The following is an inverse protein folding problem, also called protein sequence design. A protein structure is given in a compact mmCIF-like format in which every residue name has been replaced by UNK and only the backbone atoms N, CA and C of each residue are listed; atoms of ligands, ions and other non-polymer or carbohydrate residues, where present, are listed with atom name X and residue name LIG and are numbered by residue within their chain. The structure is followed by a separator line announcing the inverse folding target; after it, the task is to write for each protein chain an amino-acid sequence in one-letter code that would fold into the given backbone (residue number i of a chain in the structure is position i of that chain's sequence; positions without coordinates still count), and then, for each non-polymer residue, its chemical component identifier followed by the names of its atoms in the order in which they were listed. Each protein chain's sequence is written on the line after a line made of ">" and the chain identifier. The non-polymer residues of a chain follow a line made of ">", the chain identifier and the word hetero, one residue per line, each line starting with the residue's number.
data_IF_822761549345
#
_entry.id   IF_822761549345
#
_cell.length_a   1.000
_cell.length_b   1.000
_cell.length_c   1.000
_cell.angle_alpha   90.00
_cell.angle_beta   90.00
_cell.angle_gamma   90.00
#
_symmetry.space_group_name_H-M   'P 1'
#
loop_
_entity.id
_entity.type
_entity.pdbx_description
1 polymer ?
#
# COMPACT_ATOMS: atom_id res chain seq x y z
N UNK A 1 7.23 11.54 12.17
CA UNK A 1 5.84 11.97 12.86
C UNK A 1 5.63 12.95 13.73
N UNK A 2 5.45 12.70 14.68
CA UNK A 2 5.49 13.45 15.96
C UNK A 2 5.88 15.23 15.98
N UNK A 3 7.43 15.14 15.53
CA UNK A 3 8.65 15.76 15.36
C UNK A 3 8.21 17.14 13.90
N UNK A 4 7.37 16.78 13.39
CA UNK A 4 6.96 17.58 12.40
C UNK A 4 5.24 17.31 11.94
N UNK A 5 4.86 16.97 13.18
CA UNK A 5 3.25 17.50 13.36
C UNK A 5 2.30 16.50 11.96
N UNK A 6 2.72 15.38 11.73
CA UNK A 6 2.27 14.75 10.36
C UNK A 6 0.87 13.20 11.29
N UNK A 7 0.29 13.20 9.71
CA UNK A 7 -0.84 12.01 10.33
C UNK A 7 0.14 10.88 9.33
N UNK A 8 -0.37 9.76 9.66
CA UNK A 8 0.13 8.84 9.23
C UNK A 8 -0.58 7.83 9.75
N UNK A 9 -0.91 6.23 8.45
CA UNK A 9 -1.20 4.82 7.84
C UNK A 9 -0.24 3.90 8.73
N UNK A 10 -0.91 3.01 9.46
CA UNK A 10 0.44 2.01 10.06
C UNK A 10 -0.54 0.78 9.37
N UNK A 11 -0.44 0.04 8.67
CA UNK A 11 -0.72 -1.55 8.05
C UNK A 11 -0.20 -2.42 8.72
N UNK A 12 -1.10 -2.68 10.06
CA UNK A 12 -0.28 -4.02 10.89
C UNK A 12 -0.45 -5.46 10.47
N UNK A 13 0.51 -6.11 10.62
CA UNK A 13 0.62 -7.47 10.54
C UNK A 13 -0.21 -7.65 11.96
N UNK A 14 -1.39 -9.10 11.52
CA UNK A 14 -2.15 -9.67 13.51
C UNK A 14 -1.31 -9.99 14.33
N UNK A 15 -0.15 -10.95 13.80
CA UNK A 15 1.08 -11.11 14.67
C UNK A 15 1.70 -10.72 15.10
N UNK A 16 2.01 -9.12 14.13
CA UNK A 16 2.59 -7.61 14.76
C UNK A 16 2.19 -7.17 15.82
N UNK A 17 0.77 -7.12 15.95
CA UNK A 17 -0.23 -6.62 17.06
C UNK A 17 -0.13 -7.04 18.69
N UNK A 18 0.05 -8.75 18.27
CA UNK A 18 -0.35 -9.78 19.57
C UNK A 18 1.13 -9.35 19.73
N UNK A 19 2.18 -9.24 19.39
CA UNK A 19 3.97 -9.74 19.62
C UNK A 19 4.32 -8.47 20.02
N UNK A 20 3.56 -7.26 19.75
CA UNK A 20 4.05 -5.87 20.18
C UNK A 20 3.01 -5.05 21.06
N UNK A 21 2.36 -5.42 21.68
CA UNK A 21 0.84 -4.67 21.82
C UNK A 21 1.22 -3.85 22.33
N UNK A 22 2.10 -3.00 23.29
CA UNK A 22 2.62 -1.91 24.03
C UNK A 22 2.57 -0.74 22.48
N UNK A 23 3.57 -0.96 21.49
CA UNK A 23 4.03 -0.28 20.34
C UNK A 23 2.79 0.01 19.63
N UNK A 24 1.77 -1.40 19.54
CA UNK A 24 0.45 -1.52 18.77
C UNK A 24 -0.49 -0.02 19.38
N UNK A 25 -0.83 -0.25 20.89
CA UNK A 25 -1.39 0.91 21.60
C UNK A 25 -0.65 1.87 21.58
N UNK A 26 0.70 2.48 21.30
CA UNK A 26 1.10 3.78 21.05
C UNK A 26 0.88 4.28 19.65
N UNK A 27 0.64 3.21 18.76
CA UNK A 27 -0.28 3.98 17.44
C UNK A 27 -1.61 4.63 17.78
N UNK A 28 -2.30 3.63 18.55
CA UNK A 28 -3.35 3.93 18.25
C UNK A 28 -4.07 5.27 19.60
N UNK A 29 -3.03 4.88 19.86
CA UNK A 29 -3.57 6.16 21.20
C UNK A 29 -3.03 7.58 20.63
N UNK A 30 -2.05 7.62 19.75
CA UNK A 30 -1.59 8.80 18.89
C UNK A 30 -2.35 9.64 17.81
N UNK A 31 -3.38 8.56 17.63
CA UNK A 31 -4.77 8.67 16.61
C UNK A 31 -4.02 8.69 15.36
N UNK A 32 -3.27 7.66 15.03
CA UNK A 32 -2.81 7.31 13.84
C UNK A 32 -3.93 6.26 13.25
N UNK A 33 -4.11 6.14 11.95
CA UNK A 33 -5.14 5.22 11.27
C UNK A 33 -4.40 4.09 11.13
N UNK A 34 -4.77 3.29 11.37
CA UNK A 34 -5.08 1.63 11.52
C UNK A 34 -5.54 0.96 10.60
N UNK A 35 -4.48 0.12 9.76
CA UNK A 35 -5.01 -0.85 8.54
C UNK A 35 -4.18 -2.26 8.09
N UNK A 36 -4.85 -3.19 7.90
CA UNK A 36 -4.86 -4.12 7.70
C UNK A 36 -3.42 -5.16 6.93
N UNK A 37 -2.79 -5.75 7.63
CA UNK A 37 -1.70 -6.55 6.30
C UNK A 37 -1.18 -7.39 6.61
N UNK A 38 -2.64 -8.83 6.80
CA UNK A 38 -2.14 -10.57 7.13
C UNK A 38 -2.48 -9.82 8.57
N UNK A 39 -1.75 -11.62 8.67
CA UNK A 39 -1.54 -12.18 10.02
C UNK A 39 -0.20 -12.23 10.29
N UNK A 40 0.58 -13.30 9.86
CA UNK A 40 1.77 -13.54 9.80
C UNK A 40 2.73 -12.98 8.56
N UNK A 41 2.46 -12.07 7.63
CA UNK A 41 2.87 -11.81 6.55
C UNK A 41 2.31 -12.25 5.28
N UNK A 42 1.52 -13.33 5.27
CA UNK A 42 1.64 -13.99 4.49
C UNK A 42 1.51 -13.92 3.22
N UNK A 43 2.19 -14.70 1.88
CA UNK A 43 1.81 -14.27 0.49
C UNK A 43 0.16 -14.96 -0.08
N UNK A 44 -0.89 -13.47 -0.28
CA UNK A 44 -2.14 -14.32 -0.54
C UNK A 44 -2.48 -15.02 -1.43
N UNK A 45 -1.50 -15.34 -3.03
CA UNK A 45 -1.30 -15.66 -3.89
C UNK A 45 -1.19 -17.33 -3.24
N UNK A 46 -0.32 -17.59 -2.54
CA UNK A 46 -0.25 -18.99 -1.98
C UNK A 46 -1.55 -19.30 -0.91
N UNK A 47 -2.59 -18.62 -0.50
CA UNK A 47 -3.58 -19.12 0.11
C UNK A 47 -4.75 -19.75 -0.73
N UNK A 48 -5.33 -20.10 -0.01
CA UNK A 48 -7.50 -20.79 -0.54
C UNK A 48 -7.68 -19.30 0.23
N UNK A 49 -9.44 -19.61 -0.54
CA UNK A 49 -10.05 -18.08 -0.26
C UNK A 49 -10.59 -18.55 0.93
N UNK A 50 -10.56 -19.66 1.29
CA UNK A 50 -11.33 -19.66 3.09
C UNK A 50 -9.71 -19.41 4.03
N UNK A 51 -8.61 -19.71 3.53
CA UNK A 51 -7.26 -18.94 4.36
C UNK A 51 -7.19 -17.44 4.36
N UNK A 52 -7.52 -17.25 3.07
CA UNK A 52 -7.36 -15.55 3.47
C UNK A 52 -8.39 -14.48 3.82
N UNK A 53 -9.50 -15.38 3.70
CA UNK A 53 -11.16 -15.36 4.52
C UNK A 53 -10.83 -14.99 6.12
N UNK A 54 -10.26 -16.42 6.65
CA UNK A 54 -10.14 -16.78 7.93
C UNK A 54 -8.90 -15.88 8.55
N UNK A 55 -7.69 -15.11 8.19
CA UNK A 55 -6.87 -14.07 8.40
C UNK A 55 -7.64 -13.01 7.89
N UNK A 56 -8.58 -12.70 7.45
CA UNK A 56 -8.96 -11.28 7.31
C UNK A 56 -9.99 -11.02 8.27
N UNK A 57 -10.82 -11.79 8.79
CA UNK A 57 -12.13 -11.80 9.46
C UNK A 57 -11.23 -11.57 11.06
N UNK A 58 -10.38 -12.27 11.37
CA UNK A 58 -9.38 -12.69 12.29
C UNK A 58 -8.82 -10.96 12.36
N UNK A 59 -7.46 -10.56 11.88
CA UNK A 59 -7.00 -9.28 11.55
C UNK A 59 -8.01 -8.18 11.77
N UNK A 60 -9.53 -7.89 11.38
CA UNK A 60 -10.41 -7.00 11.47
C UNK A 60 -10.75 -6.91 12.41
N UNK A 61 -10.97 -8.14 13.53
CA UNK A 61 -11.44 -8.34 14.99
C UNK A 61 -10.74 -7.71 15.57
N UNK A 62 -9.44 -7.68 15.62
CA UNK A 62 -8.55 -7.81 16.58
C UNK A 62 -7.84 -6.27 16.81
N UNK A 63 -7.92 -5.74 15.77
CA UNK A 63 -7.66 -4.26 15.30
C UNK A 63 -9.09 -3.39 15.91
N UNK A 64 -10.21 -3.89 15.42
CA UNK A 64 -11.72 -3.93 15.95
C UNK A 64 -11.67 -3.67 17.48
N UNK A 65 -11.61 -4.47 18.24
CA UNK A 65 -11.49 -4.91 19.56
C UNK A 65 -10.32 -4.14 20.60
N UNK A 66 -8.99 -3.40 19.65
CA UNK A 66 -8.14 -2.42 20.41
C UNK A 66 -8.06 -1.26 20.25
N UNK A 67 -9.17 -0.78 18.47
CA UNK A 67 -9.38 0.57 18.14
C UNK A 67 -10.85 1.11 18.47
N UNK A 68 -11.45 0.34 18.85
CA UNK A 68 -12.87 0.70 18.96
C UNK A 68 -13.72 1.08 17.28
N UNK A 69 -13.12 0.75 16.34
CA UNK A 69 -13.31 1.56 14.97
C UNK A 69 -12.87 0.12 13.55
N UNK A 70 -13.75 -0.26 12.54
CA UNK A 70 -13.33 -1.34 11.69
C UNK A 70 -12.44 -0.62 10.74
N UNK A 71 -11.01 -1.64 10.72
CA UNK A 71 -10.05 -0.70 9.57
C UNK A 71 -11.31 -0.52 8.04
N UNK A 72 -10.66 0.06 7.29
CA UNK A 72 -11.35 0.25 6.48
C UNK A 72 -9.83 0.02 5.21
N UNK A 73 -8.51 0.41 5.83
CA UNK A 73 -7.78 0.17 4.56
C UNK A 73 -6.97 -1.14 4.94
N UNK A 74 -6.36 -1.92 3.55
CA UNK A 74 -5.87 -3.17 3.30
C UNK A 74 -4.38 -2.76 2.71
N UNK A 75 -3.30 -3.49 3.15
CA UNK A 75 -2.12 -4.12 1.92
C UNK A 75 -1.91 -5.43 1.76
N UNK A 76 -2.26 -6.03 1.01
CA UNK A 76 -1.36 -7.43 0.82
C UNK A 76 -0.14 -7.61 1.34
N UNK A 77 0.13 -8.39 1.80
CA UNK A 77 1.74 -8.82 1.67
C UNK A 77 2.58 -9.18 1.13
N UNK A 78 3.43 -8.77 0.80
CA UNK A 78 4.47 -8.46 -0.13
C UNK A 78 3.75 -7.63 -1.66
N UNK A 79 2.96 -7.06 -1.31
CA UNK A 79 2.24 -6.61 -2.65
C UNK A 79 1.63 -8.30 -3.58
N UNK A 80 1.15 -8.95 -3.18
CA UNK A 80 0.72 -10.40 -4.03
C UNK A 80 -0.57 -10.28 -3.78
N UNK A 81 -1.53 -9.62 -4.44
CA UNK A 81 -2.88 -9.08 -4.38
C UNK A 81 -3.56 -10.24 -5.23
N UNK A 82 -4.21 -11.40 -4.41
CA UNK A 82 -4.93 -12.30 -5.23
C UNK A 82 -6.56 -12.17 -6.22
N UNK A 83 -6.98 -13.53 -6.56
CA UNK A 83 -8.00 -13.25 -7.60
C UNK A 83 -9.39 -13.01 -6.79
N UNK A 84 -8.50 -13.27 -5.62
CA UNK A 84 -10.19 -13.21 -4.52
C UNK A 84 -10.19 -12.02 -3.72
N UNK A 85 -9.21 -11.46 -3.61
CA UNK A 85 -9.11 -10.43 -2.48
C UNK A 85 -9.67 -9.54 -2.62
N UNK A 86 -9.90 -8.90 -3.80
CA UNK A 86 -11.10 -7.47 -3.93
C UNK A 86 -12.43 -8.22 -3.50
N UNK A 87 -13.10 -9.00 -3.44
CA UNK A 87 -14.47 -9.93 -3.00
C UNK A 87 -14.24 -9.76 -1.41
N UNK A 88 -13.18 -10.02 -1.61
CA UNK A 88 -13.15 -10.38 0.06
C UNK A 88 -13.17 -9.12 0.69
N UNK A 89 -12.49 -8.06 0.71
CA UNK A 89 -12.36 -6.44 0.83
C UNK A 89 -13.69 -6.13 0.75
N UNK A 90 -14.27 -6.48 -0.46
CA UNK A 90 -15.36 -5.47 -0.26
C UNK A 90 -16.50 -6.26 0.65
N UNK A 91 -16.86 -7.32 0.64
CA UNK A 91 -17.97 -8.17 1.33
C UNK A 91 -17.71 -7.77 2.57
N UNK A 92 -16.19 -7.30 3.13
CA UNK A 92 -16.56 -6.70 5.04
C UNK A 92 -16.00 -5.24 4.87
N UNK A 93 -16.46 -4.19 4.20
CA UNK A 93 -16.40 -3.09 4.29
C UNK A 93 -15.26 -2.46 4.39
N UNK A 94 -14.30 -3.17 3.65
CA UNK A 94 -12.82 -1.95 3.76
C UNK A 94 -12.99 -1.01 2.46
N UNK A 95 -12.67 -0.13 2.74
CA UNK A 95 -13.17 1.22 1.99
C UNK A 95 -11.19 1.11 0.76
N UNK A 96 -10.51 0.70 1.19
CA UNK A 96 -9.36 1.05 0.11
C UNK A 96 -8.54 0.02 -0.07
N UNK A 97 -7.34 -0.47 -0.59
CA UNK A 97 -6.33 -1.09 -0.95
C UNK A 97 -5.36 -0.76 -1.50
N UNK A 98 -4.03 -0.75 -0.87
CA UNK A 98 -2.63 -0.23 -1.41
C UNK A 98 -1.61 -0.98 -1.66
N UNK A 99 -1.72 -2.16 -2.75
CA UNK A 99 -1.26 -2.72 -3.18
C UNK A 99 -1.15 -2.88 -4.61
N UNK A 100 -1.96 -2.94 -5.66
CA UNK A 100 -1.85 -2.75 -6.73
C UNK A 100 -0.99 -1.16 -7.62
N UNK A 101 -0.77 -1.88 -8.50
CA UNK A 101 0.24 -0.77 -9.96
C UNK A 101 -0.81 0.00 -10.73
N UNK A 102 -1.55 -0.18 -11.25
CA UNK A 102 -2.79 0.41 -12.43
C UNK A 102 -2.21 1.67 -12.52
N UNK A 103 -1.96 2.76 -11.85
CA UNK A 103 -1.71 3.97 -11.81
C UNK A 103 -0.05 4.45 -10.67
N UNK A 104 0.31 5.43 -10.64
CA UNK A 104 1.44 6.44 -9.79
C UNK A 104 0.75 6.91 -8.92
N UNK A 105 0.00 7.98 -9.83
CA UNK A 105 -0.12 9.04 -8.70
C UNK A 105 -1.42 9.43 -8.11
N UNK A 106 -2.16 9.00 -8.93
CA UNK A 106 -3.84 8.84 -8.78
C UNK A 106 -4.57 7.95 -8.37
N UNK A 107 -5.41 7.71 -7.27
CA UNK A 107 -6.44 6.59 -7.15
C UNK A 107 -7.31 6.49 -8.23
N UNK A 108 -7.56 5.44 -8.04
CA UNK A 108 -8.77 4.64 -9.02
C UNK A 108 -9.57 3.62 -8.29
N UNK A 109 -10.38 3.17 -9.42
CA UNK A 109 -11.71 1.81 -8.80
C UNK A 109 -10.87 0.72 -9.61
N UNK A 110 -10.39 -0.09 -8.63
CA UNK A 110 -9.75 -1.37 -9.35
C UNK A 110 -10.87 -2.10 -9.84
N UNK A 111 -10.46 -2.78 -10.69
CA UNK A 111 -10.83 -3.77 -11.60
C UNK A 111 -10.78 -5.05 -11.29
N UNK A 112 -11.64 -6.13 -11.52
CA UNK A 112 -12.05 -7.75 -11.45
C UNK A 112 -11.92 -8.06 -12.51
N UNK A 113 -11.93 -9.52 -13.10
CA UNK A 113 -11.37 -9.93 -13.95
C UNK A 113 -10.91 -9.68 -15.64
N UNK A 114 -9.69 -8.99 -15.63
CA UNK A 114 -8.77 -9.09 -16.29
C UNK A 114 -8.07 -10.12 -16.49
N UNK A 115 -8.01 -10.30 -17.87
CA UNK A 115 -7.48 -11.66 -18.36
C UNK A 115 -6.55 -11.42 -19.72
N UNK A 116 -5.53 -12.50 -19.84
CA UNK A 116 -4.45 -12.15 -20.85
C UNK A 116 -4.17 -13.69 -21.41
N UNK A 117 -3.93 -13.56 -22.29
CA UNK A 117 -3.45 -15.30 -22.76
C UNK A 117 -1.42 -15.57 -22.89
N UNK A 118 -1.47 -16.17 -22.15
CA UNK A 118 -0.19 -16.08 -21.87
C UNK A 118 0.77 -17.43 -22.87
N UNK A 119 2.05 -16.61 -23.19
CA UNK A 119 2.78 -17.18 -24.08
C UNK A 119 2.82 -18.75 -24.16
N UNK A 120 2.49 -19.69 -25.03
CA UNK A 120 2.66 -20.60 -25.45
C UNK A 120 3.45 -21.07 -26.60
N UNK A 121 4.92 -21.49 -26.15
CA UNK A 121 5.74 -21.81 -26.98
C UNK A 121 5.80 -22.97 -27.97
N UNK A 122 4.98 -23.95 -27.54
CA UNK A 122 4.43 -25.11 -28.62
C UNK A 122 3.26 -25.26 -29.40
N UNK A 123 2.52 -23.35 -29.53
CA UNK A 123 1.49 -23.14 -30.19
C UNK A 123 1.95 -22.18 -31.54
N UNK A 124 1.22 -22.22 -32.33
CA UNK A 124 1.69 -21.03 -33.46
C UNK A 124 1.03 -19.49 -32.51
N UNK A 125 2.17 -18.55 -33.07
CA UNK A 125 2.11 -17.21 -32.24
C UNK A 125 0.55 -16.59 -32.46
N UNK A 126 -0.25 -16.73 -33.38
CA UNK A 126 -1.57 -16.75 -33.68
C UNK A 126 -2.26 -16.92 -32.33
N UNK A 127 -1.84 -17.80 -31.47
CA UNK A 127 -2.95 -18.94 -30.07
C UNK A 127 -2.59 -17.63 -28.90
N UNK A 128 -1.53 -16.78 -28.93
CA UNK A 128 -1.16 -16.17 -27.67
C UNK A 128 -0.95 -14.49 -28.40
N UNK A 129 -0.96 -13.86 -29.23
CA UNK A 129 -0.76 -12.60 -29.67
C UNK A 129 -2.48 -11.87 -29.45
N UNK A 130 -2.96 -11.71 -28.64
CA UNK A 130 -4.32 -11.57 -28.33
C UNK A 130 -4.11 -10.47 -26.96
N UNK A 131 -4.68 -9.23 -27.34
CA UNK A 131 -4.26 -7.89 -26.58
C UNK A 131 -5.04 -8.53 -24.61
N UNK A 132 -4.55 -8.15 -23.88
CA UNK A 132 -5.44 -8.28 -22.58
C UNK A 132 -6.94 -7.93 -22.60
N UNK A 133 -8.35 -8.66 -22.38
CA UNK A 133 -8.80 -8.23 -21.82
C UNK A 133 -9.50 -7.40 -20.25
N UNK A 134 -9.83 -6.18 -20.42
CA UNK A 134 -10.26 -5.34 -19.68
C UNK A 134 -11.45 -6.17 -18.46
N UNK A 135 -11.64 -6.28 -17.32
CA UNK A 135 -12.99 -7.01 -16.63
C UNK A 135 -13.70 -5.82 -16.43
N UNK A 136 -14.02 -5.94 -14.94
CA UNK A 136 -14.90 -4.39 -14.71
C UNK A 136 -14.88 -3.74 -13.53
N UNK A 137 -15.14 -2.65 -13.48
CA UNK A 137 -14.77 -1.71 -12.36
C UNK A 137 -15.32 -1.96 -10.79
N UNK A 138 -14.74 -2.82 -9.26
CA UNK A 138 -16.01 -2.71 -8.74
C UNK A 138 -15.32 -1.42 -7.50
N UNK A 139 -16.02 -1.03 -6.11
CA UNK A 139 -16.23 0.19 -5.11
C UNK A 139 -14.83 0.19 -4.23
N UNK A 140 -13.94 -0.96 -4.44
CA UNK A 140 -12.65 -0.80 -4.11
C UNK A 140 -11.99 0.49 -4.43
N UNK A 141 -11.54 1.46 -3.94
CA UNK A 141 -10.38 2.37 -4.27
C UNK A 141 -8.79 2.07 -4.21
N UNK A 142 -8.18 1.82 -5.27
CA UNK A 142 -6.95 1.57 -5.00
C UNK A 142 -5.68 3.05 -4.96
N UNK A 143 -5.67 2.71 -3.57
CA UNK A 143 -4.49 4.62 -3.34
C UNK A 143 -3.23 3.07 -4.12
N UNK A 144 -2.49 3.19 -5.23
CA UNK A 144 -0.77 2.65 -5.80
C UNK A 144 0.13 2.62 -4.96
N UNK A 145 0.43 1.40 -4.88
CA UNK A 145 1.48 0.58 -4.51
C UNK A 145 2.89 1.02 -5.46
N UNK A 146 4.06 1.76 -5.33
CA UNK A 146 5.02 1.29 -6.54
C UNK A 146 6.58 1.14 -5.35
N UNK A 147 7.10 0.37 -6.29
CA UNK A 147 8.50 -0.49 -6.17
C UNK A 147 9.80 1.27 -5.97
N UNK A 148 9.07 1.96 -6.13
CA UNK A 148 10.11 3.15 -6.53
C UNK A 148 9.37 4.31 -5.49
N UNK A 149 8.86 4.11 -4.61
CA UNK A 149 8.47 4.35 -3.48
C UNK A 149 8.09 3.98 -2.26
N UNK A 150 9.17 2.71 -2.08
CA UNK A 150 9.35 1.39 -1.22
C UNK A 150 10.97 1.67 -0.80
N UNK A 151 10.86 1.59 0.81
CA UNK A 151 12.42 1.45 1.46
C UNK A 151 12.71 -0.08 1.33
N UNK A 152 12.11 -1.23 1.52
CA UNK A 152 12.37 -2.43 1.68
C UNK A 152 13.38 -2.86 0.46
N UNK A 153 12.72 -3.08 -0.11
CA UNK A 153 13.39 -3.68 -1.50
C UNK A 153 14.75 -3.27 -1.60
N UNK A 154 15.61 -1.81 -1.76
CA UNK A 154 16.76 -1.41 -1.92
C UNK A 154 17.33 -1.16 -1.16
N UNK A 155 17.30 -1.33 0.28
CA UNK A 155 17.82 -0.92 1.48
C UNK A 155 17.63 -2.28 2.40
N UNK A 156 17.03 -2.83 2.47
CA UNK A 156 16.83 -4.27 3.23
C UNK A 156 17.69 -5.59 2.38
N UNK A 157 18.81 -5.49 3.68
CA UNK A 157 19.64 -6.92 3.35
C UNK A 157 18.71 -8.66 3.65
N UNK A 158 18.17 -9.43 2.48
CA UNK A 158 17.64 -10.63 2.96
C UNK A 158 18.40 -11.90 2.24
N UNK A 159 19.07 -12.61 3.12
CA UNK A 159 20.37 -13.58 2.92
C UNK A 159 19.40 -14.48 1.79
N UNK A 160 18.16 -15.17 2.57
CA UNK A 160 17.40 -15.89 1.40
C UNK A 160 16.53 -15.84 0.33
N UNK A 161 17.14 -14.21 -0.01
CA UNK A 161 16.33 -13.84 -1.59
C UNK A 161 17.14 -13.71 -2.61
N UNK A 162 17.86 -14.41 -3.93
CA UNK A 162 19.13 -14.01 -4.83
C UNK A 162 18.48 -12.77 -5.50
N UNK A 163 17.38 -12.35 -5.21
CA UNK A 163 17.00 -10.67 -5.43
C UNK A 163 17.00 -9.24 -4.48
N UNK A 164 18.14 -9.90 -3.06
CA UNK A 164 18.64 -9.24 -2.31
C UNK A 164 18.86 -7.79 -2.59
N UNK A 165 18.88 -6.70 -2.56
CA UNK A 165 19.97 -5.50 -2.98
C UNK A 165 21.12 -5.73 -1.30
N UNK A 166 22.16 -5.15 -2.13
CA UNK A 166 23.59 -5.43 -1.08
C UNK A 166 23.72 -4.34 -0.24
N UNK A 167 23.68 -3.13 -0.30
CA UNK A 167 23.58 -1.63 0.39
C UNK A 167 23.51 -0.57 -0.42
N UNK A 168 22.34 -0.10 -0.81
CA UNK A 168 21.92 0.70 -1.46
C UNK A 168 21.99 2.12 -0.70
N UNK A 169 22.45 2.92 -1.20
CA UNK A 169 23.18 4.29 0.07
C UNK A 169 21.70 4.77 -0.29
N UNK A 170 21.02 5.32 1.29
CA UNK A 170 19.69 6.05 1.24
C UNK A 170 19.48 7.49 0.75
N UNK A 171 20.84 8.37 0.28
CA UNK A 171 20.77 9.41 -0.69
C UNK A 171 20.90 9.61 -2.03
N UNK A 172 20.92 8.13 -2.17
CA UNK A 172 20.49 7.75 -3.71
C UNK A 172 19.34 7.43 -4.05
N UNK A 173 18.21 7.05 -2.96
CA UNK A 173 16.90 6.71 -2.64
C UNK A 173 16.11 7.60 -2.33
N UNK A 174 16.70 8.77 -1.69
CA UNK A 174 16.21 9.96 -1.73
C UNK A 174 16.23 11.10 -2.78
N UNK A 175 17.02 10.82 -3.36
CA UNK A 175 17.12 11.79 -4.78
C UNK A 175 15.99 11.12 -5.56
N UNK A 176 15.69 9.95 -5.59
CA UNK A 176 15.07 9.38 -6.68
C UNK A 176 13.40 9.75 -5.85
N UNK A 177 13.46 9.46 -5.08
CA UNK A 177 12.12 10.46 -4.28
C UNK A 177 11.68 11.75 -4.43
N UNK A 178 13.11 12.67 -4.62
CA UNK A 178 12.65 13.75 -4.40
C UNK A 178 12.19 14.56 -6.28
N UNK A 179 13.43 13.61 -6.69
CA UNK A 179 12.70 14.00 -8.03
C UNK A 179 11.56 13.18 -8.61
N UNK A 180 10.99 12.59 -8.55
CA UNK A 180 9.53 11.92 -8.64
C UNK A 180 8.80 13.08 -7.49
N UNK A 181 8.94 13.28 -6.58
CA UNK A 181 7.73 14.84 -6.18
C UNK A 181 7.90 15.68 -6.87
N UNK A 182 9.12 16.16 -7.51
CA UNK A 182 9.29 16.93 -8.15
C UNK A 182 8.72 17.55 -9.37
N UNK A 183 8.78 16.74 -10.10
CA UNK A 183 7.40 15.98 -11.69
C UNK A 183 6.59 15.99 -11.28
N UNK A 184 5.91 15.04 -10.41
CA UNK A 184 4.78 15.34 -10.04
C UNK A 184 4.52 16.71 -9.72
N UNK A 185 4.44 17.32 -8.23
CA UNK A 185 4.48 18.80 -8.06
C UNK A 185 4.21 19.43 -9.48
N UNK A 186 5.25 19.93 -10.39
CA UNK A 186 5.40 20.36 -11.50
C UNK A 186 4.27 20.07 -12.84
N UNK A 187 4.17 18.75 -13.06
CA UNK A 187 3.11 18.34 -13.60
C UNK A 187 1.59 18.38 -13.58
N UNK A 188 1.42 18.09 -12.54
CA UNK A 188 -0.38 17.80 -11.73
C UNK A 188 -0.57 18.68 -10.78
N UNK A 189 -1.78 19.19 -10.96
CA UNK A 189 -2.61 20.12 -10.07
C UNK A 189 -3.23 19.56 -8.87
N UNK A 190 -3.38 18.20 -9.08
CA UNK A 190 -4.20 17.20 -8.17
C UNK A 190 -3.03 15.73 -8.49
N UNK A 191 -2.59 15.03 -7.07
CA UNK A 191 -1.81 14.12 -7.29
C UNK A 191 -1.62 13.42 -5.62
N UNK A 192 -1.33 12.39 -5.22
CA UNK A 192 -0.55 11.58 -4.82
C UNK A 192 0.35 11.00 -4.47
N UNK A 193 0.65 10.98 -3.65
CA UNK A 193 2.48 10.53 -3.14
C UNK A 193 2.97 9.55 -2.03
N UNK A 194 1.96 8.44 -2.41
CA UNK A 194 2.14 7.38 -1.04
C UNK A 194 3.24 6.66 -0.96
N UNK A 195 3.67 6.85 0.30
CA UNK A 195 5.24 6.40 0.30
C UNK A 195 5.27 5.39 1.10
N UNK A 196 5.29 4.08 0.92
CA UNK A 196 5.78 2.83 2.15
C UNK A 196 6.76 2.52 2.77
N UNK A 197 6.87 2.43 4.12
CA UNK A 197 7.82 2.72 4.71
C UNK A 197 7.77 1.47 5.83
N UNK A 198 8.84 0.71 6.09
CA UNK A 198 8.99 -0.51 7.08
C UNK A 198 9.52 0.06 8.41
N UNK A 199 9.35 0.12 9.59
CA UNK A 199 10.01 0.03 11.15
C UNK A 199 11.43 -0.63 10.76
N UNK A 200 11.90 -1.71 10.14
CA UNK A 200 12.71 -2.72 9.70
C UNK A 200 14.03 -2.08 8.98
N UNK A 201 13.55 -0.94 8.25
CA UNK A 201 14.24 -0.13 7.43
C UNK A 201 14.57 1.42 7.99
N UNK A 202 13.09 2.06 7.85
CA UNK A 202 12.81 3.44 8.06
C UNK A 202 13.14 3.60 9.79
N UNK A 203 13.50 2.47 10.22
CA UNK A 203 13.89 2.87 12.29
C UNK A 203 15.68 2.72 11.91
N UNK A 204 16.00 3.01 10.75
CA UNK A 204 17.43 3.14 11.18
C UNK A 204 18.38 4.40 11.11
N UNK A 205 19.21 4.86 11.95
CA UNK A 205 19.64 6.13 11.58
C UNK A 205 19.63 6.95 10.16
N UNK A 206 20.38 6.26 9.61
CA UNK A 206 20.62 6.93 8.32
C UNK A 206 19.27 7.03 7.03
N UNK A 207 18.26 6.12 7.30
CA UNK A 207 17.40 6.28 6.67
C UNK A 207 16.00 7.44 7.84
N UNK A 208 16.11 7.59 8.69
CA UNK A 208 15.42 8.60 9.42
C UNK A 208 16.14 10.21 9.19
N UNK A 209 17.56 10.23 8.48
CA UNK A 209 17.92 11.27 8.24
C UNK A 209 17.32 11.55 7.11
N UNK A 210 17.07 10.70 6.11
CA UNK A 210 16.82 10.67 4.90
C UNK A 210 15.14 11.44 4.60
N UNK A 211 14.28 10.44 5.60
CA UNK A 211 12.52 11.12 6.11
C UNK A 211 12.98 12.67 6.45
N UNK A 212 14.06 12.64 7.53
CA UNK A 212 13.97 14.37 7.90
C UNK A 212 13.92 15.52 6.99
N UNK A 213 14.69 14.61 5.55
CA UNK A 213 15.26 15.80 4.54
C UNK A 213 13.87 15.62 3.52
N UNK A 214 13.33 14.55 3.29
CA UNK A 214 12.32 14.60 2.11
C UNK A 214 11.05 15.33 3.13
N UNK A 215 11.30 15.17 4.31
CA UNK A 215 9.82 15.65 4.83
C UNK A 215 9.72 17.41 5.10
N UNK A 216 11.25 18.11 5.15
CA UNK A 216 11.31 19.63 4.71
C UNK A 216 10.92 19.41 3.69
N UNK A 217 11.73 19.19 2.38
CA UNK A 217 11.88 18.78 1.00
C UNK A 217 10.30 19.27 0.49
N UNK A 218 9.38 18.30 1.24
CA UNK A 218 7.63 18.04 0.69
C UNK A 218 6.98 19.99 1.08
N UNK A 219 7.57 19.74 2.76
CA UNK A 219 6.83 20.75 3.59
C UNK A 219 7.19 22.33 2.75
N UNK A 220 8.21 22.13 1.94
CA UNK A 220 8.67 23.47 1.34
C UNK A 220 7.80 24.07 0.14
N UNK A 221 6.98 23.54 -0.15
CA UNK A 221 6.05 23.11 -1.32
C UNK A 221 4.34 23.87 -1.25
N UNK A 222 4.33 24.83 -1.93
CA UNK A 222 2.68 25.37 -1.15
C UNK A 222 1.80 24.02 -1.98
N UNK A 223 0.60 24.19 -1.19
CA UNK A 223 -0.37 22.77 -1.61
C UNK A 223 0.01 21.74 -0.89
N UNK A 224 0.63 21.33 -0.43
CA UNK A 224 0.91 20.23 -0.23
C UNK A 224 0.52 19.54 1.27
N UNK A 225 0.00 18.64 1.41
CA UNK A 225 -1.38 18.21 2.53
C UNK A 225 -0.64 16.73 2.67
N UNK A 226 -0.12 16.68 4.09
CA UNK A 226 0.34 15.33 4.87
C UNK A 226 -1.50 14.87 4.90
N UNK A 227 -1.53 13.36 4.30
CA UNK A 227 -3.16 12.79 4.66
C UNK A 227 -2.83 11.43 5.46
N UNK A 228 -3.45 10.65 5.58
CA UNK A 228 -3.77 9.31 5.91
C UNK A 228 -4.18 8.78 4.77
N UNK A 229 -4.06 7.62 4.67
CA UNK A 229 -4.66 6.97 3.26
C UNK A 229 -6.45 6.74 3.35
N UNK A 230 -6.93 6.82 4.63
CA UNK A 230 -8.41 7.10 4.30
C UNK A 230 -8.69 8.08 4.17
N UNK A 231 -8.30 9.12 4.38
CA UNK A 231 -8.66 10.72 4.04
C UNK A 231 -8.24 10.77 2.40
N UNK A 232 -7.31 10.30 1.87
CA UNK A 232 -7.32 10.12 0.03
C UNK A 232 -8.06 9.38 -0.23
N UNK A 233 -8.55 7.96 0.42
CA UNK A 233 -9.53 7.75 0.07
C UNK A 233 -11.03 8.41 -0.20
N UNK A 234 -11.52 8.93 1.16
CA UNK A 234 -12.87 9.65 1.06
C UNK A 234 -12.29 10.89 0.04
N UNK A 235 -11.74 11.99 -0.19
CA UNK A 235 -11.40 12.80 -0.90
C UNK A 235 -11.22 12.41 -2.29
N UNK A 236 -11.22 11.43 -2.68
CA UNK A 236 -10.66 10.60 -3.85
C UNK A 236 -12.50 9.88 -4.44
N UNK A 237 -13.36 9.47 -3.24
CA UNK A 237 -14.61 8.95 -3.62
C UNK A 237 -15.35 10.17 -3.61
N UNK A 238 -15.41 11.29 -2.41
CA UNK A 238 -15.85 12.82 -2.76
C UNK A 238 -16.09 13.04 -4.29
N UNK A 239 -14.47 13.19 -4.88
CA UNK A 239 -14.29 13.75 -6.41
C UNK A 239 -14.98 13.12 -7.62
N UNK A 240 -15.20 11.78 -7.20
CA UNK A 240 -15.44 10.62 -7.96
C UNK A 240 -16.94 9.49 -7.63
N UNK A 241 -17.83 10.16 -7.68
CA UNK A 241 -18.42 9.42 -6.98
C UNK A 241 -19.20 8.46 -7.91
N UNK A 242 -19.75 7.12 -7.74
CA UNK A 242 -20.81 6.03 -8.50
C UNK A 242 -21.50 5.89 -7.95
N UNK A 243 -22.67 5.79 -8.89
CA UNK A 243 -24.14 5.54 -9.18
C UNK A 243 -24.34 4.36 -8.84
N UNK A 244 -24.86 4.29 -7.32
CA UNK A 244 -25.26 2.66 -6.70
C UNK A 244 -26.09 2.07 -7.52
N UNK A 245 -25.78 1.44 -8.20
CA UNK A 245 -26.84 0.49 -9.05
C UNK A 245 -28.08 -0.57 -8.11
#
# INVERSE_FOLDING_TARGET
>A
MKKYDLPATFFWPGHSIETFPEQFDLTVNEGFEIGVHGYSHENPLAMTREQEADILDYCIDLITNRTGACPTGYVAPWWEFSHVTNELLIERGLKYDHSLMHRDHEPYYVRVGDSWTKIDYDKPASEWMKPLVRGEETDLVEIPASWYLDDLPPIMFIKSSPNSHVFVNPRDVEEIWRDQFDWVYREYDNAIFPITLHPDVSGRPQVLLMLERLIEHFKSHDGVEFATFDQIADDFLAANPRDKK
#
